data_IF_342646195776
#
_entry.id   IF_342646195776
#
_cell.length_a   1.000
_cell.length_b   1.000
_cell.length_c   1.000
_cell.angle_alpha   90.00
_cell.angle_beta   90.00
_cell.angle_gamma   90.00
#
_symmetry.space_group_name_H-M   'P 1'
#
loop_
_entity.id
_entity.type
_entity.pdbx_description
1 polymer ?
#
# COMPACT_ATOMS: atom_id res chain seq x y z
N UNK A 1 -4.46 24.99 20.67
CA UNK A 1 -4.59 25.57 19.54
C UNK A 1 -6.36 25.18 19.40
N UNK A 2 -7.27 25.55 19.38
CA UNK A 2 -8.73 25.17 19.14
C UNK A 2 -9.21 24.18 17.99
N UNK A 3 -9.45 23.30 18.11
CA UNK A 3 -10.23 22.50 16.66
C UNK A 3 -11.25 22.90 16.22
N UNK A 4 -10.97 22.86 14.61
CA UNK A 4 -11.60 23.89 13.78
C UNK A 4 -13.11 23.38 14.23
N UNK A 5 -14.11 23.94 13.87
CA UNK A 5 -16.07 23.37 14.08
C UNK A 5 -15.85 23.40 12.88
N UNK A 6 -16.53 21.76 12.28
CA UNK A 6 -16.54 20.85 11.23
C UNK A 6 -17.84 21.51 10.84
N UNK A 7 -18.82 21.84 9.62
CA UNK A 7 -20.13 21.91 9.47
C UNK A 7 -20.68 20.88 9.14
N UNK A 8 -21.61 20.64 9.86
CA UNK A 8 -22.26 19.08 10.00
C UNK A 8 -22.97 18.68 8.40
N UNK A 9 -22.96 19.12 7.70
CA UNK A 9 -24.08 18.82 6.36
C UNK A 9 -23.72 19.52 5.10
N UNK A 10 -22.01 19.00 4.62
CA UNK A 10 -21.70 19.39 3.31
C UNK A 10 -20.81 18.08 2.97
N UNK A 11 -21.77 17.12 2.26
CA UNK A 11 -21.55 15.89 1.99
C UNK A 11 -20.50 16.10 0.43
N UNK A 12 -20.14 17.07 0.48
CA UNK A 12 -19.07 17.56 -0.90
C UNK A 12 -17.69 17.93 -0.01
N UNK A 13 -17.74 18.43 0.93
CA UNK A 13 -16.28 18.25 2.07
C UNK A 13 -16.08 17.48 2.65
N UNK A 14 -16.88 15.99 2.65
CA UNK A 14 -16.44 15.20 3.09
C UNK A 14 -16.25 13.92 2.04
N UNK A 15 -16.67 14.64 1.19
CA UNK A 15 -15.97 13.52 -0.36
C UNK A 15 -14.94 14.41 -1.12
N UNK A 16 -14.71 15.61 -1.19
CA UNK A 16 -13.39 16.31 -1.26
C UNK A 16 -12.15 15.92 -0.06
N UNK A 17 -12.68 15.92 1.02
CA UNK A 17 -11.75 15.52 1.88
C UNK A 17 -11.29 13.85 1.71
N UNK A 18 -11.98 12.97 1.88
CA UNK A 18 -11.99 11.42 1.07
C UNK A 18 -11.39 11.68 -0.05
N UNK A 19 -11.33 12.39 -1.07
CA UNK A 19 -10.82 12.46 -2.09
C UNK A 19 -8.92 12.60 -2.03
N UNK A 20 -9.35 14.29 -1.25
CA UNK A 20 -7.50 14.49 -1.02
C UNK A 20 -7.17 13.32 0.40
N UNK A 21 -8.01 12.54 1.11
CA UNK A 21 -7.40 11.42 1.99
C UNK A 21 -6.96 10.32 0.85
N UNK A 22 -7.82 9.81 0.27
CA UNK A 22 -7.45 9.05 -0.61
C UNK A 22 -5.85 9.09 -1.98
N UNK A 23 -6.32 10.55 -2.52
CA UNK A 23 -4.79 11.06 -2.95
C UNK A 23 -3.52 10.76 -2.02
N UNK A 24 -3.81 10.81 -0.65
CA UNK A 24 -2.49 11.08 0.26
C UNK A 24 -2.10 9.45 0.80
N UNK A 25 -3.18 8.84 0.33
CA UNK A 25 -2.96 7.40 1.24
C UNK A 25 -1.97 6.90 0.35
N UNK A 26 -1.74 6.73 -0.59
CA UNK A 26 -0.26 6.31 -1.28
C UNK A 26 0.56 5.90 -0.66
N UNK A 27 1.43 6.36 -0.06
CA UNK A 27 2.58 5.98 0.70
C UNK A 27 2.51 5.03 1.87
N UNK A 28 1.38 4.71 2.40
CA UNK A 28 0.87 4.04 3.56
C UNK A 28 0.70 2.16 2.70
N UNK A 29 0.72 2.38 1.63
CA UNK A 29 0.39 1.31 0.85
C UNK A 29 1.52 0.47 0.00
N UNK A 30 2.69 1.33 -0.21
CA UNK A 30 3.38 1.06 -0.92
C UNK A 30 4.80 -0.07 -0.08
N UNK A 31 5.29 -0.54 -0.75
CA UNK A 31 5.79 -1.58 -0.48
C UNK A 31 8.17 -1.35 -0.30
N UNK A 32 8.38 -0.92 0.65
CA UNK A 32 9.52 -0.38 1.06
C UNK A 32 10.95 -0.78 0.22
N UNK A 33 10.23 -2.42 -0.05
CA UNK A 33 11.48 -2.74 -1.43
C UNK A 33 11.50 -2.28 -2.92
N UNK A 34 10.40 -2.24 -3.19
CA UNK A 34 10.10 -2.05 -4.67
C UNK A 34 9.20 -0.32 -4.86
N UNK A 35 9.06 -0.09 -3.66
CA UNK A 35 8.22 1.39 -3.93
C UNK A 35 7.04 1.74 -4.55
N UNK A 36 6.20 0.37 -4.61
CA UNK A 36 5.40 1.06 -5.07
C UNK A 36 4.32 -0.19 -4.76
N UNK A 37 2.87 0.05 -5.00
CA UNK A 37 1.82 -0.57 -4.20
C UNK A 37 1.79 -2.06 -3.74
N UNK A 38 1.62 -2.48 -2.49
CA UNK A 38 1.91 -3.66 -2.13
C UNK A 38 1.08 -5.11 -3.07
N UNK A 39 2.23 -5.93 -3.38
CA UNK A 39 1.25 -7.23 -3.87
C UNK A 39 1.49 -7.88 -3.19
N UNK A 40 0.64 -9.21 -2.84
CA UNK A 40 0.19 -10.30 -2.17
C UNK A 40 1.20 -9.52 -0.56
N UNK A 41 0.86 -8.71 -0.24
CA UNK A 41 1.46 -8.06 1.14
C UNK A 41 1.78 -9.70 1.89
N UNK A 42 2.85 -9.54 2.87
CA UNK A 42 3.47 -10.51 3.79
C UNK A 42 3.99 -9.51 5.07
N UNK A 43 3.49 -9.75 6.35
CA UNK A 43 4.32 -8.95 7.52
C UNK A 43 4.71 -9.64 8.61
N UNK A 44 5.63 -9.09 8.81
CA UNK A 44 6.82 -9.83 9.69
C UNK A 44 6.23 -9.76 11.00
N UNK A 45 5.66 -11.14 11.60
CA UNK A 45 5.39 -10.60 12.80
C UNK A 45 6.20 -10.46 13.85
N UNK A 46 6.67 -10.01 14.32
CA UNK A 46 7.91 -9.57 15.06
C UNK A 46 8.20 -8.22 15.40
N UNK A 47 7.85 -7.66 14.29
CA UNK A 47 8.01 -6.20 13.78
C UNK A 47 7.01 -5.48 13.43
N UNK A 48 5.74 -6.17 12.39
CA UNK A 48 5.00 -5.57 11.59
C UNK A 48 5.43 -4.99 10.32
N UNK A 49 6.56 -4.90 9.59
CA UNK A 49 6.22 -4.49 8.66
C UNK A 49 6.19 -5.18 7.59
N UNK A 50 5.60 -4.72 6.78
CA UNK A 50 4.68 -5.57 5.06
C UNK A 50 5.67 -5.10 4.03
N UNK A 51 5.97 -6.19 3.03
CA UNK A 51 6.15 -6.37 1.64
C UNK A 51 5.94 -7.25 1.44
N UNK A 52 6.25 -6.60 -0.27
CA UNK A 52 5.34 -7.97 -1.27
C UNK A 52 6.05 -9.13 -0.66
N UNK A 53 5.09 -9.95 -0.83
CA UNK A 53 5.74 -11.65 -1.12
C UNK A 53 7.08 -12.08 -2.20
N UNK A 54 6.99 -11.67 -2.98
CA UNK A 54 8.09 -11.82 -3.95
C UNK A 54 9.70 -10.89 -3.68
N UNK A 55 8.71 -9.67 -3.24
CA UNK A 55 10.16 -8.68 -2.99
C UNK A 55 10.60 -9.16 -1.87
N UNK A 56 10.22 -9.39 -0.80
CA UNK A 56 10.68 -10.13 0.67
C UNK A 56 11.09 -11.27 -0.04
N UNK A 57 10.88 -12.32 -0.85
CA UNK A 57 11.53 -13.57 -1.19
C UNK A 57 12.89 -13.41 -2.13
N UNK A 58 12.88 -12.43 -2.83
CA UNK A 58 14.15 -11.95 -3.74
C UNK A 58 14.94 -10.78 -2.96
N UNK A 59 14.48 -10.79 -1.71
CA UNK A 59 15.99 -9.97 -0.99
C UNK A 59 16.30 -10.83 0.08
N UNK A 60 15.63 -11.74 0.58
CA UNK A 60 16.04 -12.91 1.13
C UNK A 60 16.78 -13.88 0.09
N UNK A 61 17.04 -14.34 -0.75
CA UNK A 61 17.47 -14.95 -1.66
C UNK A 61 19.00 -14.10 -1.75
N UNK A 62 19.10 -12.55 -2.00
CA UNK A 62 19.78 -12.25 -2.68
C UNK A 62 21.42 -12.30 -1.12
N UNK A 63 21.19 -12.35 -0.07
CA UNK A 63 20.96 -12.87 1.43
C UNK A 63 22.02 -13.59 1.53
N UNK A 64 23.24 -14.17 1.72
CA UNK A 64 24.11 -15.41 1.53
C UNK A 64 24.10 -15.94 2.64
N UNK A 65 23.42 -17.18 2.93
CA UNK A 65 23.50 -17.69 4.26
C UNK A 65 21.94 -17.37 5.34
N UNK A 66 21.38 -16.87 4.70
CA UNK A 66 19.72 -16.65 5.27
C UNK A 66 19.10 -18.12 5.84
N UNK A 67 19.92 -18.54 6.43
CA UNK A 67 18.89 -19.56 7.48
C UNK A 67 17.74 -18.82 8.45
N UNK A 68 16.82 -19.65 8.87
CA UNK A 68 15.19 -19.25 9.63
C UNK A 68 16.11 -19.23 11.08
N UNK A 69 15.74 -18.25 11.90
CA UNK A 69 14.73 -17.26 11.38
C UNK A 69 15.32 -15.84 10.89
N UNK A 70 14.80 -15.52 9.50
CA UNK A 70 15.06 -15.04 8.50
C UNK A 70 14.65 -13.43 8.96
N UNK A 71 16.03 -12.07 8.70
CA UNK A 71 15.53 -10.63 9.50
C UNK A 71 14.87 -9.71 8.77
N UNK A 72 14.29 -9.48 9.17
CA UNK A 72 13.37 -8.29 8.21
C UNK A 72 14.42 -7.36 8.04
N UNK A 73 13.63 -6.69 6.67
CA UNK A 73 14.81 -5.84 5.28
C UNK A 73 14.61 -4.46 6.16
N UNK A 74 13.78 -4.11 7.00
CA UNK A 74 13.91 -2.64 7.32
C UNK A 74 14.33 -2.74 8.79
N UNK A 75 13.94 -3.40 9.78
CA UNK A 75 14.81 -2.84 11.37
C UNK A 75 15.62 -4.28 11.70
N UNK A 76 16.09 -5.16 10.57
CA UNK A 76 17.02 -6.39 11.00
C UNK A 76 16.57 -7.21 12.46
N UNK A 77 15.22 -7.62 13.18
CA UNK A 77 14.70 -8.09 13.73
C UNK A 77 14.34 -9.24 13.32
N UNK A 78 14.54 -10.09 13.99
CA UNK A 78 14.78 -11.60 13.34
C UNK A 78 13.28 -12.35 13.90
N UNK A 79 12.72 -13.11 12.94
CA UNK A 79 11.72 -13.65 12.91
C UNK A 79 11.37 -15.42 11.72
N UNK A 80 10.80 -16.01 12.26
CA UNK A 80 10.17 -17.88 11.78
C UNK A 80 9.47 -16.82 10.81
N UNK A 81 8.43 -16.66 10.92
CA UNK A 81 7.42 -16.50 9.84
C UNK A 81 6.89 -15.11 9.13
N UNK A 82 6.94 -15.32 7.90
CA UNK A 82 5.78 -14.43 7.36
C UNK A 82 4.25 -14.44 7.55
N UNK A 83 3.50 -13.15 8.22
CA UNK A 83 1.84 -14.12 8.02
C UNK A 83 1.70 -12.90 6.56
N UNK A 84 0.57 -13.85 5.74
CA UNK A 84 -0.45 -12.93 4.44
C UNK A 84 -0.96 -11.70 5.56
N UNK A 85 -0.97 -10.64 4.60
CA UNK A 85 -1.74 -9.07 5.18
C UNK A 85 -2.80 -8.62 4.67
N UNK A 86 -4.09 -9.55 4.76
CA UNK A 86 -5.36 -9.74 4.27
C UNK A 86 -5.78 -7.98 4.41
N UNK A 87 -5.29 -7.23 5.22
CA UNK A 87 -5.27 -6.05 5.74
C UNK A 87 -5.25 -5.02 4.87
N UNK A 88 -3.49 -5.58 4.46
CA UNK A 88 -3.41 -4.27 3.04
C UNK A 88 -3.87 -4.74 2.23
N UNK A 89 -3.99 -5.90 1.76
CA UNK A 89 -4.52 -6.26 0.01
C UNK A 89 -5.42 -5.60 0.29
N UNK A 90 -7.00 -5.60 1.09
CA UNK A 90 -7.73 -4.99 0.86
C UNK A 90 -7.87 -3.31 0.91
N UNK A 91 -6.96 -3.06 1.40
CA UNK A 91 -6.51 -1.47 1.69
C UNK A 91 -5.75 -0.97 -0.13
N UNK A 92 -5.06 -1.99 -0.53
CA UNK A 92 -4.73 -1.72 -1.71
C UNK A 92 -5.81 -1.64 -2.92
N UNK A 93 -6.41 -2.96 -2.96
CA UNK A 93 -7.52 -2.92 -3.48
C UNK A 93 -8.73 -1.88 -3.79
N UNK A 94 -9.41 -1.74 -2.65
CA UNK A 94 -9.93 -0.28 -2.80
C UNK A 94 -9.42 1.30 -2.93
N UNK A 95 -8.29 0.91 -2.70
CA UNK A 95 -7.29 2.41 -3.45
C UNK A 95 -7.70 2.04 -5.29
N UNK A 96 -6.86 1.19 -5.07
CA UNK A 96 -7.06 1.00 -7.21
C UNK A 96 -8.52 0.99 -7.60
N UNK A 97 -9.72 0.44 -7.02
CA UNK A 97 -10.80 0.83 -7.24
C UNK A 97 -11.36 2.46 -7.01
N UNK A 98 -11.34 2.78 -5.94
CA UNK A 98 -11.30 4.69 -5.42
C UNK A 98 -10.38 5.58 -6.81
N UNK A 99 -9.27 5.12 -7.53
CA UNK A 99 -8.49 5.92 -8.00
C UNK A 99 -9.19 4.95 -9.72
N UNK A 100 -9.84 4.15 -9.91
CA UNK A 100 -10.07 4.00 -10.97
C UNK A 100 -11.53 4.74 -11.60
N UNK A 101 -12.44 4.40 -10.20
CA UNK A 101 -13.90 5.30 -10.43
C UNK A 101 -13.49 6.90 -10.18
N UNK A 102 -12.23 7.45 -9.66
CA UNK A 102 -11.75 8.94 -9.90
C UNK A 102 -11.54 8.94 -11.76
N UNK A 103 -10.25 8.36 -12.13
CA UNK A 103 -10.26 8.34 -13.38
C UNK A 103 -11.37 8.09 -14.03
N UNK A 104 -12.40 7.61 -13.93
CA UNK A 104 -13.79 7.20 -14.87
C UNK A 104 -14.08 8.68 -15.18
N UNK A 105 -14.50 8.86 -14.18
CA UNK A 105 -15.51 10.43 -13.34
C UNK A 105 -14.61 11.24 -14.60
N UNK A 106 -13.47 11.65 -14.22
CA UNK A 106 -12.29 12.83 -14.61
C UNK A 106 -11.53 12.54 -15.57
N UNK A 107 -12.01 11.58 -16.70
CA UNK A 107 -11.04 11.26 -17.48
C UNK A 107 -10.67 12.30 -18.44
N UNK A 108 -11.40 13.32 -18.73
CA UNK A 108 -11.01 14.68 -19.81
C UNK A 108 -9.64 15.49 -18.84
N UNK A 109 -9.66 15.22 -17.51
CA UNK A 109 -8.89 16.09 -16.52
C UNK A 109 -7.45 15.31 -16.16
N UNK A 110 -7.46 13.96 -15.74
CA UNK A 110 -6.28 13.46 -15.18
C UNK A 110 -5.69 12.75 -16.59
N UNK A 111 -5.81 12.23 -17.53
CA UNK A 111 -5.53 11.37 -18.62
C UNK A 111 -5.20 10.39 -18.18
N UNK A 112 -4.47 9.15 -18.75
CA UNK A 112 -3.66 7.71 -18.13
C UNK A 112 -2.71 7.57 -16.97
N UNK A 113 -3.60 7.69 -15.98
CA UNK A 113 -2.90 7.88 -14.71
C UNK A 113 -2.35 6.35 -14.28
N UNK A 114 -0.55 6.62 -13.86
CA UNK A 114 0.12 5.32 -13.84
C UNK A 114 -0.03 4.14 -12.98
N UNK A 115 -0.99 4.78 -11.60
CA UNK A 115 -1.25 3.88 -10.62
C UNK A 115 -1.71 2.62 -10.55
N UNK A 116 -2.92 2.58 -11.51
CA UNK A 116 -3.43 0.90 -11.75
C UNK A 116 -2.28 0.07 -12.99
N UNK A 117 -1.83 0.91 -13.44
CA UNK A 117 -0.64 0.07 -14.73
C UNK A 117 0.48 -0.58 -13.90
N UNK A 118 0.57 0.06 -12.57
CA UNK A 118 1.67 -0.34 -11.97
C UNK A 118 1.22 -1.54 -10.96
N UNK A 119 0.02 -1.85 -10.55
CA UNK A 119 -0.32 -2.45 -9.82
C UNK A 119 -0.51 -3.75 -11.21
N UNK A 120 -1.45 -3.87 -11.89
CA UNK A 120 -1.84 -4.74 -12.84
C UNK A 120 -0.95 -5.52 -13.51
N UNK A 121 0.72 -3.95 -13.56
CA UNK A 121 2.06 -5.24 -14.43
C UNK A 121 2.29 -5.83 -13.23
N UNK A 122 2.32 -6.24 -12.32
CA UNK A 122 3.03 -7.11 -11.26
C UNK A 122 2.54 -7.81 -10.94
N UNK A 123 0.59 -8.24 -11.36
CA UNK A 123 0.02 -9.45 -10.91
C UNK A 123 0.60 -10.76 -11.93
N UNK A 124 0.74 -10.36 -13.38
CA UNK A 124 0.66 -11.20 -14.17
C UNK A 124 2.22 -11.80 -14.70
#
# INVERSE_FOLDING_TARGET
MPRPSIPAQNDDYYRAGAERIAVGMMPLLTCSLCQDLFVDPVTTIRCGHTFCLACYDNWACSQRNLVSPYPCALCNKRFAHLAPDWTMTKLVLHEVEVVDQHLQANWQTFGRHPVKESYYRRLS
#
